data_IF_576058154604
#
_entry.id   IF_576058154604
#
_cell.length_a   1.000
_cell.length_b   1.000
_cell.length_c   1.000
_cell.angle_alpha   90.00
_cell.angle_beta   90.00
_cell.angle_gamma   90.00
#
_symmetry.space_group_name_H-M   'P 1'
#
loop_
_entity.id
_entity.type
_entity.pdbx_description
1 polymer ?
#
# COMPACT_ATOMS: atom_id res chain seq x y z
N UNK A 1 -58.30 -7.36 21.19
CA UNK A 1 -57.21 -7.07 21.81
C UNK A 1 -55.79 -8.18 20.80
N UNK A 2 -55.87 -9.43 21.78
CA UNK A 2 -55.34 -10.53 21.27
C UNK A 2 -54.06 -10.63 19.60
N UNK A 3 -55.24 -10.40 18.92
CA UNK A 3 -54.73 -10.16 17.05
C UNK A 3 -54.23 -9.00 16.99
N UNK A 4 -54.20 -7.55 17.46
CA UNK A 4 -52.76 -6.62 17.57
C UNK A 4 -51.66 -6.71 18.17
N UNK A 5 -51.99 -7.95 18.56
CA UNK A 5 -50.77 -8.35 19.74
C UNK A 5 -49.94 -9.39 19.12
N UNK A 6 -50.84 -10.17 18.15
CA UNK A 6 -49.99 -11.55 17.37
C UNK A 6 -49.12 -11.19 16.34
N UNK A 7 -50.00 -10.05 15.92
CA UNK A 7 -49.43 -9.42 14.44
C UNK A 7 -48.17 -8.65 14.18
N UNK A 8 -48.01 -7.96 15.62
CA UNK A 8 -46.67 -7.04 16.45
C UNK A 8 -46.02 -7.89 16.35
N UNK A 9 -46.10 -9.10 16.93
CA UNK A 9 -45.21 -9.90 17.41
C UNK A 9 -44.59 -11.20 16.03
N UNK A 10 -45.49 -11.26 15.04
CA UNK A 10 -45.09 -11.45 14.02
C UNK A 10 -44.40 -10.58 13.16
N UNK A 11 -44.17 -9.38 12.56
CA UNK A 11 -43.13 -8.77 12.38
C UNK A 11 -42.24 -8.00 13.07
N UNK A 12 -41.96 -8.79 14.50
CA UNK A 12 -41.12 -8.25 15.20
C UNK A 12 -39.97 -9.73 14.70
N UNK A 13 -40.94 -10.89 14.97
CA UNK A 13 -40.03 -12.43 14.48
C UNK A 13 -39.39 -11.99 12.93
N UNK A 14 -40.07 -11.76 12.08
CA UNK A 14 -40.00 -11.53 10.86
C UNK A 14 -38.71 -10.51 10.58
N UNK A 15 -38.30 -9.66 11.33
CA UNK A 15 -37.02 -8.40 11.05
C UNK A 15 -36.12 -9.66 11.31
N UNK A 16 -35.78 -10.31 12.23
CA UNK A 16 -34.93 -10.96 12.95
C UNK A 16 -34.57 -12.00 12.11
N UNK A 17 -34.52 -12.42 10.83
CA UNK A 17 -34.17 -13.35 10.26
C UNK A 17 -33.41 -13.01 8.96
N UNK A 18 -33.01 -11.61 8.85
CA UNK A 18 -32.15 -10.91 7.37
C UNK A 18 -30.75 -10.35 8.05
N UNK A 19 -30.67 -10.92 9.28
CA UNK A 19 -28.76 -10.55 9.68
C UNK A 19 -28.03 -11.28 8.66
N UNK A 20 -27.72 -11.17 7.39
CA UNK A 20 -27.24 -11.69 6.59
C UNK A 20 -25.56 -12.09 7.07
N UNK A 21 -24.91 -12.91 7.71
CA UNK A 21 -23.50 -13.00 7.97
C UNK A 21 -22.97 -12.04 7.24
N UNK A 22 -21.99 -11.66 7.46
CA UNK A 22 -20.79 -10.80 6.82
C UNK A 22 -19.52 -11.38 6.73
N UNK A 23 -19.25 -11.36 5.73
CA UNK A 23 -17.71 -12.49 5.34
C UNK A 23 -16.51 -11.45 5.96
N UNK A 24 -16.16 -11.66 6.53
CA UNK A 24 -14.78 -11.32 7.19
C UNK A 24 -13.75 -11.14 6.39
N UNK A 25 -13.06 -9.64 5.89
CA UNK A 25 -11.86 -9.84 4.72
C UNK A 25 -10.67 -8.60 5.57
N UNK A 26 -10.00 -9.13 5.26
CA UNK A 26 -8.83 -8.74 6.09
C UNK A 26 -7.80 -7.50 4.43
N UNK A 27 -7.96 -6.33 5.07
CA UNK A 27 -7.27 -5.25 3.86
C UNK A 27 -5.88 -4.87 4.78
N UNK A 28 -4.58 -4.96 4.24
CA UNK A 28 -3.43 -4.85 4.97
C UNK A 28 -2.76 -3.35 4.16
N UNK A 29 -2.63 -2.41 5.11
CA UNK A 29 -1.88 -1.09 4.06
C UNK A 29 -0.23 -0.91 4.10
N UNK A 30 0.17 -0.42 3.08
CA UNK A 30 1.53 -0.24 2.74
C UNK A 30 2.40 0.41 3.31
N UNK A 31 1.33 1.32 4.07
CA UNK A 31 2.15 2.88 5.08
C UNK A 31 1.50 2.66 6.17
N UNK A 32 2.03 3.79 6.96
CA UNK A 32 1.33 4.35 7.94
C UNK A 32 0.08 5.33 7.18
N UNK A 33 -0.61 5.14 8.13
CA UNK A 33 -2.50 6.13 8.06
C UNK A 33 -2.25 7.72 7.19
N UNK A 34 -2.44 7.38 6.34
CA UNK A 34 -2.32 8.26 5.74
C UNK A 34 -3.38 8.51 4.94
N UNK A 35 -3.15 10.20 3.97
CA UNK A 35 -4.71 10.54 2.79
C UNK A 35 -4.48 9.54 1.82
N UNK A 36 -3.61 9.28 1.03
CA UNK A 36 -3.77 7.96 0.35
C UNK A 36 -4.37 6.54 0.47
N UNK A 37 -4.93 6.55 1.64
CA UNK A 37 -5.66 5.13 2.03
C UNK A 37 -6.92 5.67 2.39
N UNK A 38 -7.35 6.93 2.70
CA UNK A 38 -8.90 7.67 3.12
C UNK A 38 -10.01 7.00 2.70
N UNK A 39 -10.10 6.16 1.12
CA UNK A 39 -10.82 6.11 0.09
C UNK A 39 -11.61 4.33 0.88
N UNK A 40 -10.45 3.93 1.48
CA UNK A 40 -10.90 2.18 2.38
C UNK A 40 -11.23 2.84 3.62
N UNK A 41 -10.72 3.67 4.59
CA UNK A 41 -11.62 4.16 5.55
C UNK A 41 -12.61 4.81 5.64
N UNK A 42 -13.28 5.59 4.36
CA UNK A 42 -14.64 6.13 3.84
C UNK A 42 -15.52 5.11 3.44
N UNK A 43 -14.94 4.04 2.95
CA UNK A 43 -15.92 2.86 2.18
C UNK A 43 -16.85 1.75 3.49
N UNK A 44 -15.06 1.61 4.70
CA UNK A 44 -15.92 1.02 5.91
C UNK A 44 -17.00 2.30 6.34
N UNK A 45 -16.86 3.06 6.70
CA UNK A 45 -17.31 4.07 7.93
C UNK A 45 -18.39 4.49 7.24
N UNK A 46 -18.89 4.77 5.67
CA UNK A 46 -19.82 4.75 5.17
C UNK A 46 -20.90 3.57 4.55
N UNK A 47 -20.37 2.30 5.24
CA UNK A 47 -20.87 1.11 5.10
C UNK A 47 -20.50 -0.06 3.57
N UNK A 48 -20.28 0.91 2.82
CA UNK A 48 -19.93 0.37 1.66
C UNK A 48 -19.74 -1.14 1.52
N UNK A 49 -18.70 -1.46 2.33
CA UNK A 49 -18.02 -2.80 2.36
C UNK A 49 -19.89 -4.26 3.07
N UNK A 50 -19.81 -3.32 4.05
CA UNK A 50 -21.54 -3.87 4.52
C UNK A 50 -22.48 -4.05 3.95
N UNK A 51 -22.93 -3.29 2.87
CA UNK A 51 -23.83 -3.07 1.88
C UNK A 51 -23.32 -4.27 0.43
N UNK A 52 -21.64 -5.00 0.72
CA UNK A 52 -21.70 -5.88 -0.24
C UNK A 52 -21.60 -7.36 0.50
N UNK A 53 -22.05 -6.96 1.72
CA UNK A 53 -22.11 -8.70 2.77
C UNK A 53 -20.12 -8.85 3.15
N UNK A 54 -19.62 -7.53 3.26
CA UNK A 54 -18.21 -7.47 3.52
C UNK A 54 -18.16 -7.13 5.07
N UNK A 55 -17.33 -7.61 6.05
CA UNK A 55 -17.13 -7.14 7.25
C UNK A 55 -15.21 -6.77 7.16
N UNK A 56 -14.99 -5.70 6.66
CA UNK A 56 -13.48 -5.34 6.53
C UNK A 56 -12.64 -4.74 7.54
N UNK A 57 -11.73 -5.47 7.79
CA UNK A 57 -10.66 -5.16 8.76
C UNK A 57 -9.29 -4.90 7.96
N UNK A 58 -9.17 -3.25 8.24
CA UNK A 58 -7.46 -2.53 7.65
C UNK A 58 -7.06 -2.51 8.68
N UNK A 59 -5.87 -3.54 8.36
CA UNK A 59 -4.78 -3.33 9.32
C UNK A 59 -3.61 -2.04 8.81
N UNK A 60 -3.19 -1.66 9.82
CA UNK A 60 -2.21 -0.81 9.61
C UNK A 60 -1.12 -0.85 9.47
N UNK A 61 -0.06 -0.21 8.86
CA UNK A 61 1.52 -1.00 8.30
C UNK A 61 2.17 -0.68 9.90
N UNK A 62 3.11 -1.73 9.81
CA UNK A 62 4.57 -2.14 10.79
C UNK A 62 5.26 -2.36 10.55
N UNK A 63 6.63 -1.81 10.65
CA UNK A 63 8.08 -2.41 9.94
C UNK A 63 8.21 -3.77 10.39
N UNK A 64 8.66 -4.36 9.33
CA UNK A 64 8.80 -6.02 9.90
C UNK A 64 8.09 -6.84 8.86
N UNK A 65 6.89 -6.34 8.63
CA UNK A 65 5.63 -7.23 7.93
C UNK A 65 6.29 -7.59 5.95
N UNK A 66 5.81 -8.86 5.65
CA UNK A 66 6.52 -8.95 4.36
C UNK A 66 4.76 -9.01 3.61
N UNK A 67 4.10 -8.10 3.11
CA UNK A 67 2.77 -7.83 2.49
C UNK A 67 2.29 -9.13 1.41
N UNK A 68 3.84 -9.35 0.65
CA UNK A 68 3.10 -10.00 -0.34
C UNK A 68 3.46 -11.58 0.05
N UNK A 69 4.62 -11.61 0.85
CA UNK A 69 4.71 -12.77 1.26
C UNK A 69 3.51 -13.32 2.49
N UNK A 70 2.09 -12.62 2.81
CA UNK A 70 1.36 -12.67 3.60
C UNK A 70 0.43 -12.93 2.59
N UNK A 71 0.03 -12.34 1.99
CA UNK A 71 -1.04 -12.37 0.79
C UNK A 71 -1.01 -14.01 0.27
N UNK A 72 0.40 -14.17 -0.14
CA UNK A 72 0.75 -15.26 -0.94
C UNK A 72 0.31 -16.69 -0.34
N UNK A 73 0.77 -15.96 1.20
CA UNK A 73 0.23 -17.52 1.78
C UNK A 73 -1.20 -17.14 2.98
N UNK A 74 -2.24 -16.47 2.50
CA UNK A 74 -3.35 -16.55 2.28
C UNK A 74 -3.65 -16.37 3.89
N UNK A 75 -2.46 -14.93 4.35
CA UNK A 75 -3.07 -14.87 5.81
C UNK A 75 -3.47 -13.42 6.06
N UNK A 76 -3.57 -13.03 4.75
CA UNK A 76 -4.16 -11.30 4.52
C UNK A 76 -5.11 -11.65 3.32
N UNK A 77 -6.41 -11.49 3.14
CA UNK A 77 -7.04 -11.49 1.94
C UNK A 77 -6.56 -10.37 1.12
N UNK A 78 -6.90 -9.45 0.95
CA UNK A 78 -6.34 -7.79 0.24
C UNK A 78 -5.33 -7.36 1.06
N UNK A 79 -4.19 -6.70 -0.36
CA UNK A 79 -3.31 -5.57 0.56
C UNK A 79 -3.29 -4.49 -0.60
N UNK A 80 -2.57 -3.07 -0.27
CA UNK A 80 -2.28 -1.88 -0.72
C UNK A 80 -1.09 -2.75 -0.86
N UNK A 81 -0.59 -2.27 -2.52
CA UNK A 81 0.96 -3.01 -2.85
C UNK A 81 1.16 -1.34 -3.96
N UNK A 82 2.76 -1.61 -4.53
CA UNK A 82 3.39 -0.87 -5.62
C UNK A 82 3.80 -1.42 -6.64
N UNK A 83 4.26 -1.09 -7.27
CA UNK A 83 4.78 -1.45 -9.47
C UNK A 83 5.80 -2.58 -8.25
N UNK A 84 6.33 -2.64 -7.21
CA UNK A 84 7.03 -3.59 -7.02
C UNK A 84 6.76 -5.06 -7.11
N UNK A 85 5.51 -5.17 -7.27
CA UNK A 85 4.47 -6.46 -7.03
C UNK A 85 4.68 -6.81 -8.33
N UNK A 86 5.17 -6.70 -9.58
CA UNK A 86 6.09 -7.36 -10.63
C UNK A 86 7.10 -8.27 -10.49
N UNK A 87 8.01 -7.50 -9.57
CA UNK A 87 9.00 -8.66 -9.02
C UNK A 87 8.82 -9.93 -7.73
N UNK A 88 7.97 -9.37 -7.42
CA UNK A 88 7.49 -10.52 -6.67
C UNK A 88 6.48 -11.69 -7.08
N UNK A 89 5.74 -11.46 -8.05
CA UNK A 89 4.79 -11.89 -9.31
C UNK A 89 6.27 -13.16 -9.92
N UNK A 90 7.11 -12.65 -10.40
CA UNK A 90 8.22 -13.15 -10.81
C UNK A 90 8.84 -14.06 -10.70
N UNK A 91 9.01 -13.69 -9.09
CA UNK A 91 9.50 -14.82 -7.78
C UNK A 91 8.32 -16.29 -7.38
N UNK A 92 7.40 -16.12 -8.31
CA UNK A 92 6.12 -16.95 -7.84
C UNK A 92 5.46 -16.69 -6.84
N UNK A 93 5.50 -15.46 -6.04
CA UNK A 93 4.48 -15.49 -5.27
C UNK A 93 2.70 -15.43 -6.07
N UNK A 94 2.10 -16.43 -5.18
CA UNK A 94 0.58 -15.83 -5.91
C UNK A 94 -0.43 -14.92 -5.10
N UNK A 95 0.21 -14.19 -6.12
CA UNK A 95 -0.57 -12.34 -5.95
C UNK A 95 -1.16 -12.39 -6.83
N UNK A 96 -2.24 -11.60 -7.21
CA UNK A 96 -3.21 -11.10 -8.41
C UNK A 96 -3.26 -9.24 -8.08
N UNK A 97 -2.95 -8.39 -8.79
CA UNK A 97 -2.92 -7.14 -9.30
C UNK A 97 -4.67 -7.06 -9.46
N UNK A 98 -5.47 -6.36 -8.56
CA UNK A 98 -6.77 -5.94 -8.96
C UNK A 98 -7.33 -5.13 -9.85
N UNK A 99 -6.50 -3.58 -9.48
CA UNK A 99 -6.73 -2.27 -10.20
C UNK A 99 -5.81 -2.08 -9.33
N UNK A 100 -5.15 -0.70 -10.59
CA UNK A 100 -4.35 0.49 -10.16
C UNK A 100 -4.87 1.70 -9.77
N UNK A 101 -4.97 2.36 -8.29
CA UNK A 101 -5.67 3.57 -7.45
C UNK A 101 -4.80 5.07 -8.46
N UNK A 102 -3.56 4.71 -8.63
CA UNK A 102 -2.90 5.77 -8.98
C UNK A 102 -2.08 4.81 -10.15
N UNK A 103 -1.91 5.76 -11.29
CA UNK A 103 -1.55 5.88 -12.54
C UNK A 103 -0.16 5.80 -13.01
N UNK A 104 0.46 6.77 -11.67
CA UNK A 104 2.03 7.07 -12.15
C UNK A 104 2.51 6.94 -10.30
N UNK A 105 3.76 6.61 -10.22
CA UNK A 105 4.32 6.48 -9.13
C UNK A 105 4.22 7.96 -8.48
N UNK A 106 4.14 8.50 -7.32
CA UNK A 106 4.34 9.67 -6.20
C UNK A 106 6.22 10.03 -5.95
N UNK A 107 6.50 8.61 -6.35
CA UNK A 107 8.23 9.08 -5.56
C UNK A 107 8.82 9.78 -6.37
N UNK A 108 9.56 10.61 -5.87
CA UNK A 108 10.31 11.48 -5.80
C UNK A 108 12.11 11.25 -5.39
N UNK A 109 12.84 11.79 -6.37
CA UNK A 109 14.35 12.00 -5.50
C UNK A 109 14.37 13.60 -5.14
N UNK A 110 14.98 13.79 -4.01
CA UNK A 110 15.07 15.35 -3.13
C UNK A 110 16.32 15.53 -3.32
N UNK A 111 16.47 16.91 -3.99
CA UNK A 111 17.81 17.51 -3.84
C UNK A 111 17.90 18.71 -3.18
N UNK A 112 19.41 19.09 -2.92
CA UNK A 112 19.37 20.84 -2.67
C UNK A 112 19.73 21.55 -3.87
N UNK A 113 19.51 22.63 -3.83
CA UNK A 113 20.26 23.70 -4.97
C UNK A 113 21.75 23.62 -4.94
N UNK A 114 22.17 23.53 -4.30
CA UNK A 114 23.73 23.57 -3.80
C UNK A 114 24.41 21.97 -4.50
N UNK A 115 23.56 21.31 -4.42
CA UNK A 115 24.01 19.83 -5.03
C UNK A 115 24.17 19.74 -6.05
N UNK A 116 24.18 20.63 -7.00
CA UNK A 116 23.80 20.90 -8.43
C UNK A 116 23.06 19.84 -9.21
N UNK A 117 22.46 19.18 -8.74
CA UNK A 117 21.96 17.93 -9.38
C UNK A 117 20.37 18.45 -10.03
N UNK A 118 20.69 18.59 -11.63
CA UNK A 118 19.80 18.71 -12.15
C UNK A 118 19.40 17.73 -13.52
N UNK A 119 20.24 16.82 -13.45
CA UNK A 119 20.09 15.45 -14.38
C UNK A 119 20.29 14.18 -13.48
N UNK A 120 19.91 13.39 -14.45
CA UNK A 120 20.59 11.92 -13.85
C UNK A 120 22.01 11.45 -13.94
N UNK A 121 22.31 11.97 -15.06
CA UNK A 121 23.51 12.12 -14.66
C UNK A 121 24.68 12.81 -14.20
N UNK A 122 24.13 13.58 -13.11
CA UNK A 122 24.61 14.20 -12.02
C UNK A 122 24.84 13.64 -10.83
N UNK A 123 24.03 11.97 -11.10
CA UNK A 123 23.88 11.28 -9.67
C UNK A 123 25.36 10.38 -9.27
N UNK A 124 26.45 10.54 -10.59
CA UNK A 124 27.59 10.42 -10.66
C UNK A 124 28.36 11.03 -9.38
N UNK A 125 29.26 9.90 -8.21
CA UNK A 125 30.08 10.54 -7.33
C UNK A 125 29.21 11.16 -6.23
N UNK A 126 27.92 11.12 -6.16
CA UNK A 126 26.65 11.22 -5.20
C UNK A 126 26.60 10.40 -4.01
N UNK A 127 26.28 10.77 -2.95
CA UNK A 127 25.42 9.69 -2.83
C UNK A 127 24.07 9.75 -2.21
N UNK A 128 23.09 8.95 -2.66
CA UNK A 128 21.87 8.33 -3.25
C UNK A 128 21.21 7.96 -2.01
N UNK A 129 20.54 8.33 -0.79
CA UNK A 129 19.81 7.59 -0.08
C UNK A 129 18.43 7.08 -0.46
N UNK A 130 18.17 5.60 0.07
CA UNK A 130 17.22 4.84 -0.57
C UNK A 130 16.99 3.76 0.30
N UNK A 131 15.79 3.32 -0.02
CA UNK A 131 15.86 2.00 0.66
C UNK A 131 16.49 1.29 -0.01
N UNK A 132 17.86 0.69 0.47
CA UNK A 132 18.44 -0.91 0.03
C UNK A 132 17.91 -1.98 0.02
N UNK A 133 16.80 -2.16 -0.63
CA UNK A 133 16.38 -3.27 -0.93
C UNK A 133 15.39 -3.41 -2.30
N UNK A 134 16.15 -4.57 -3.08
CA UNK A 134 16.34 -5.21 -4.66
C UNK A 134 14.52 -4.88 -4.87
N UNK A 135 13.69 -5.08 -3.91
CA UNK A 135 12.30 -5.15 -4.23
C UNK A 135 11.72 -3.80 -4.59
N UNK A 136 12.58 -2.56 -3.79
CA UNK A 136 11.39 -1.44 -3.31
C UNK A 136 12.06 -0.06 -4.13
N UNK A 137 13.17 -0.50 -4.86
CA UNK A 137 13.64 0.09 -5.90
C UNK A 137 13.68 0.31 -7.64
N UNK A 138 12.12 -0.37 -7.87
CA UNK A 138 12.14 -0.53 -9.47
C UNK A 138 12.35 0.47 -10.04
N UNK A 139 11.33 1.58 -10.09
CA UNK A 139 11.46 2.61 -10.35
C UNK A 139 12.00 3.36 -10.48
N UNK A 140 13.19 3.63 -9.55
CA UNK A 140 14.19 4.75 -10.17
C UNK A 140 15.60 3.67 -10.23
N UNK A 141 15.55 2.64 -10.18
CA UNK A 141 16.64 1.48 -11.17
C UNK A 141 16.62 1.88 -12.74
N UNK A 142 15.11 1.62 -12.96
CA UNK A 142 14.37 2.20 -14.37
C UNK A 142 14.87 2.94 -14.86
N UNK A 143 14.61 4.09 -14.17
CA UNK A 143 14.89 5.60 -14.32
C UNK A 143 16.47 5.86 -14.65
N UNK A 144 17.29 5.33 -13.43
CA UNK A 144 18.84 5.14 -14.03
C UNK A 144 19.26 4.70 -15.24
N UNK A 145 18.74 3.68 -15.39
CA UNK A 145 18.70 2.85 -16.94
C UNK A 145 18.39 3.41 -17.90
N UNK A 146 17.21 4.39 -18.14
CA UNK A 146 16.52 4.79 -19.52
C UNK A 146 17.44 5.72 -19.43
N UNK A 147 18.76 6.81 -18.92
CA UNK A 147 19.06 7.40 -18.97
C UNK A 147 20.85 7.09 -18.89
N UNK A 148 21.08 5.29 -19.48
CA UNK A 148 22.45 5.01 -19.65
C UNK A 148 23.08 5.46 -18.80
N UNK A 149 22.81 5.42 -17.54
CA UNK A 149 23.84 5.50 -16.46
C UNK A 149 23.84 3.84 -15.56
N UNK A 150 25.11 3.65 -15.24
CA UNK A 150 25.42 2.10 -14.99
C UNK A 150 24.89 2.10 -13.42
N UNK A 151 24.25 1.90 -12.90
CA UNK A 151 24.02 1.79 -11.25
C UNK A 151 24.95 1.38 -10.30
N UNK A 152 25.90 0.42 -11.17
CA UNK A 152 27.26 0.24 -10.24
C UNK A 152 28.11 1.66 -10.00
N UNK A 153 28.14 2.74 -10.16
CA UNK A 153 28.78 3.44 -10.50
C UNK A 153 28.20 4.54 -9.87
N UNK A 154 26.88 4.33 -8.91
CA UNK A 154 26.31 4.82 -8.15
C UNK A 154 26.52 4.34 -6.45
N UNK A 155 26.52 5.78 -5.64
CA UNK A 155 26.55 5.21 -4.37
C UNK A 155 25.64 5.14 -3.64
N UNK A 156 24.76 4.26 -3.42
CA UNK A 156 23.63 3.70 -2.70
C UNK A 156 24.11 3.71 -0.84
N UNK A 157 22.93 4.83 -0.47
CA UNK A 157 22.94 4.90 1.18
C UNK A 157 21.71 4.15 1.82
N UNK A 158 21.89 3.68 2.94
CA UNK A 158 20.63 3.40 3.70
C UNK A 158 19.90 4.74 3.87
N UNK A 159 18.24 4.69 3.92
CA UNK A 159 17.21 5.52 4.22
C UNK A 159 17.61 5.86 5.20
N UNK A 160 17.91 7.02 6.02
CA UNK A 160 17.47 7.26 7.40
C UNK A 160 16.54 7.41 8.24
N UNK A 161 15.39 7.88 6.87
CA UNK A 161 13.86 8.38 7.13
C UNK A 161 13.60 9.12 7.85
N UNK A 162 15.21 10.76 8.22
CA UNK A 162 15.27 11.98 8.53
C UNK A 162 15.40 12.48 7.44
N UNK A 163 14.96 13.66 6.57
CA UNK A 163 14.99 14.68 6.15
C UNK A 163 16.29 15.83 7.09
N UNK A 164 16.58 15.91 8.00
CA UNK A 164 17.78 17.05 8.14
C UNK A 164 19.37 15.99 7.83
N UNK A 165 19.00 14.77 7.49
CA UNK A 165 20.39 14.06 6.78
C UNK A 165 20.63 14.75 5.37
N UNK A 166 19.69 14.77 4.78
CA UNK A 166 20.13 15.68 3.68
C UNK A 166 20.32 17.30 3.61
N UNK A 167 19.48 17.73 4.25
CA UNK A 167 20.08 19.17 5.05
C UNK A 167 21.42 19.50 4.89
N UNK A 168 21.95 18.46 6.34
CA UNK A 168 23.20 19.04 6.72
C UNK A 168 24.16 17.81 5.80
N UNK A 169 23.68 17.31 4.50
CA UNK A 169 24.72 16.58 4.09
C UNK A 169 25.95 15.19 4.45
N UNK A 170 24.85 14.59 5.08
CA UNK A 170 25.03 13.74 5.84
C UNK A 170 24.94 11.79 5.00
#
# INVERSE_FOLDING_TARGET
MFIKSFIILFIILTTSLFSKDLKKITLQLSWFDQFQFAGYYIAKEKGFYKKLGLDVEIKPFNFGINIPQDVSNSKIDFAVGRETLILEKAKNKKIVALYALFQATPLVLLSTKESNINTVNDFIGKRIMTTIDDSSEVSLKSMIRSHKVNIEDLNFIKHSHNINDLVNKK
#
